data_IF_599252075196
#
_entry.id   IF_599252075196
#
_cell.length_a   1.000
_cell.length_b   1.000
_cell.length_c   1.000
_cell.angle_alpha   90.00
_cell.angle_beta   90.00
_cell.angle_gamma   90.00
#
_symmetry.space_group_name_H-M   'P 1'
#
loop_
_entity.id
_entity.type
_entity.pdbx_description
1 polymer ?
#
# COMPACT_ATOMS: atom_id res chain seq x y z
N UNK A 1 -46.07 27.94 38.35
CA UNK A 1 -45.71 28.17 36.93
C UNK A 1 -45.57 27.12 36.34
N UNK A 2 -45.55 26.33 34.93
CA UNK A 2 -45.10 25.53 34.60
C UNK A 2 -43.94 25.66 33.34
N UNK A 3 -43.15 24.83 32.98
CA UNK A 3 -42.64 25.42 31.75
C UNK A 3 -41.90 23.56 31.66
N UNK A 4 -42.81 22.97 31.08
CA UNK A 4 -42.47 21.86 30.45
C UNK A 4 -41.85 22.43 29.17
N UNK A 5 -40.34 21.96 29.38
CA UNK A 5 -39.91 21.80 28.06
C UNK A 5 -39.54 20.90 26.90
N UNK A 6 -40.34 19.96 25.77
CA UNK A 6 -40.85 19.05 25.32
C UNK A 6 -39.46 18.56 25.17
N UNK A 7 -38.88 17.75 25.30
CA UNK A 7 -37.74 16.96 24.65
C UNK A 7 -38.63 16.76 23.07
N UNK A 8 -38.09 17.45 22.20
CA UNK A 8 -38.18 17.22 20.61
C UNK A 8 -37.12 15.86 20.20
N UNK A 9 -38.20 14.78 19.71
CA UNK A 9 -37.48 13.68 19.36
C UNK A 9 -37.14 14.07 17.91
N UNK A 10 -35.39 14.27 18.21
CA UNK A 10 -34.55 14.63 16.62
C UNK A 10 -33.82 13.08 16.98
N UNK A 11 -33.97 11.84 17.06
CA UNK A 11 -32.95 10.23 17.10
C UNK A 11 -32.19 10.43 15.99
N UNK A 12 -31.86 11.15 15.03
CA UNK A 12 -30.47 11.02 14.36
C UNK A 12 -29.42 10.58 14.69
N UNK A 13 -28.56 9.64 14.67
CA UNK A 13 -27.26 9.26 14.78
C UNK A 13 -26.75 10.63 14.51
N UNK A 14 -25.61 11.05 15.15
CA UNK A 14 -24.77 12.55 14.76
C UNK A 14 -24.03 11.68 13.68
N UNK A 15 -24.19 12.49 12.56
CA UNK A 15 -22.94 12.98 11.48
C UNK A 15 -21.84 12.24 11.84
N UNK A 16 -21.14 11.09 11.68
CA UNK A 16 -19.47 10.83 12.73
C UNK A 16 -18.72 12.21 12.14
N UNK A 17 -19.07 12.99 11.21
CA UNK A 17 -18.40 14.21 10.62
C UNK A 17 -18.19 15.39 11.08
N UNK A 18 -19.09 15.74 11.93
CA UNK A 18 -19.15 16.99 12.94
C UNK A 18 -17.99 17.07 13.97
N UNK A 19 -17.51 15.94 14.52
CA UNK A 19 -16.41 16.00 15.56
C UNK A 19 -15.05 17.03 15.07
N UNK A 20 -14.76 17.91 15.75
CA UNK A 20 -13.75 18.73 15.44
C UNK A 20 -12.26 17.93 15.35
N UNK A 21 -12.22 17.86 13.92
CA UNK A 21 -10.65 16.86 13.88
C UNK A 21 -11.03 15.78 12.56
N UNK A 22 -12.10 15.72 12.67
CA UNK A 22 -12.27 14.56 11.39
C UNK A 22 -11.72 14.97 10.26
N UNK A 23 -11.16 13.53 9.67
CA UNK A 23 -10.03 13.84 8.30
C UNK A 23 -11.27 13.85 7.22
N UNK A 24 -11.01 14.59 6.37
CA UNK A 24 -12.58 14.82 4.71
C UNK A 24 -11.85 13.32 3.84
N UNK A 25 -12.70 12.94 3.85
CA UNK A 25 -12.80 11.93 3.23
C UNK A 25 -12.92 11.86 1.60
N UNK A 26 -11.32 11.33 1.26
CA UNK A 26 -10.94 11.99 -0.01
C UNK A 26 -10.54 11.21 -1.03
N UNK A 27 -10.47 9.69 -0.71
CA UNK A 27 -10.05 8.61 -1.25
C UNK A 27 -11.60 7.49 -1.65
N UNK A 28 -11.85 7.64 -3.04
CA UNK A 28 -12.31 6.42 -3.34
C UNK A 28 -11.90 5.28 -3.79
N UNK A 29 -13.17 4.42 -4.15
CA UNK A 29 -12.60 3.41 -4.31
C UNK A 29 -11.68 2.47 -5.17
N UNK A 30 -11.87 3.31 -6.28
CA UNK A 30 -10.99 2.60 -7.56
C UNK A 30 -9.68 3.22 -7.03
N UNK A 31 -9.48 4.56 -6.73
CA UNK A 31 -8.30 4.88 -6.13
C UNK A 31 -7.44 4.11 -5.09
N UNK A 32 -8.01 3.80 -4.30
CA UNK A 32 -7.86 3.16 -3.45
C UNK A 32 -6.92 1.40 -3.82
N UNK A 33 -7.92 0.59 -4.79
CA UNK A 33 -7.49 -0.38 -5.45
C UNK A 33 -6.10 0.01 -6.52
N UNK A 34 -6.61 1.33 -7.20
CA UNK A 34 -5.00 1.52 -8.22
C UNK A 34 -4.08 1.62 -7.08
N UNK A 35 -4.06 1.90 -6.31
CA UNK A 35 -3.00 2.18 -5.13
C UNK A 35 -2.18 0.82 -4.52
N UNK A 36 -3.13 0.22 -4.22
CA UNK A 36 -3.05 -1.49 -3.42
C UNK A 36 -2.03 -2.14 -4.71
N UNK A 37 -3.14 -2.28 -6.16
CA UNK A 37 -2.63 -2.94 -6.74
C UNK A 37 -0.90 -1.77 -7.53
N UNK A 38 -0.75 -1.39 -7.40
CA UNK A 38 0.67 -0.35 -7.18
C UNK A 38 1.66 -1.08 -6.58
N UNK A 39 1.52 -0.68 -5.37
CA UNK A 39 2.26 -0.87 -4.12
C UNK A 39 2.40 -2.73 -4.58
N UNK A 40 2.18 -3.36 -4.64
CA UNK A 40 2.04 -4.59 -5.14
C UNK A 40 2.93 -5.35 -5.73
N UNK A 41 2.72 -4.34 -7.21
CA UNK A 41 3.32 -4.70 -8.52
C UNK A 41 4.67 -3.89 -8.61
N UNK A 42 4.79 -2.93 -7.90
CA UNK A 42 5.90 -1.80 -8.16
C UNK A 42 7.37 -2.64 -8.15
N UNK A 43 7.93 -2.25 -6.73
CA UNK A 43 9.15 -3.18 -6.48
C UNK A 43 9.60 -5.07 -6.62
N UNK A 44 8.05 -5.15 -6.12
CA UNK A 44 7.96 -6.86 -6.44
C UNK A 44 8.25 -7.24 -7.72
N UNK A 45 7.83 -6.75 -8.81
CA UNK A 45 7.43 -7.01 -10.38
C UNK A 45 8.99 -6.70 -11.15
N UNK A 46 9.23 -5.14 -10.73
CA UNK A 46 10.34 -4.66 -11.69
C UNK A 46 11.18 -4.96 -10.80
N UNK A 47 11.80 -5.33 -9.33
CA UNK A 47 13.18 -5.09 -9.09
C UNK A 47 13.59 -6.82 -8.58
N UNK A 48 12.16 -7.62 -8.56
CA UNK A 48 13.09 -8.80 -8.17
C UNK A 48 12.18 -9.57 -8.30
N UNK A 49 11.71 -9.61 -10.00
CA UNK A 49 11.30 -11.22 -10.55
C UNK A 49 12.65 -11.19 -11.46
N UNK A 50 13.54 -10.38 -11.05
CA UNK A 50 14.96 -10.77 -12.20
C UNK A 50 15.87 -11.91 -11.38
N UNK A 51 15.72 -11.44 -10.17
CA UNK A 51 16.57 -12.17 -9.02
C UNK A 51 15.79 -13.77 -8.60
N UNK A 52 14.28 -13.50 -8.79
CA UNK A 52 13.49 -14.65 -8.99
C UNK A 52 14.06 -15.65 -9.59
N UNK A 53 13.56 -15.03 -10.88
CA UNK A 53 13.70 -16.09 -12.25
C UNK A 53 15.60 -16.27 -12.57
N UNK A 54 16.22 -15.78 -11.85
CA UNK A 54 18.16 -16.45 -11.48
C UNK A 54 17.84 -17.13 -10.82
N UNK A 55 17.25 -17.99 -9.73
CA UNK A 55 17.49 -18.42 -8.74
C UNK A 55 16.34 -20.05 -9.18
N UNK A 56 15.20 -19.70 -9.58
CA UNK A 56 14.24 -21.10 -10.07
C UNK A 56 14.07 -20.78 -10.99
N UNK A 57 14.92 -20.44 -12.22
CA UNK A 57 15.21 -20.54 -13.88
C UNK A 57 13.56 -20.56 -14.09
N UNK A 58 13.56 -21.40 -15.07
CA UNK A 58 12.06 -22.13 -15.76
C UNK A 58 10.97 -22.33 -15.11
N UNK A 59 10.98 -22.69 -13.61
CA UNK A 59 10.15 -22.36 -12.75
C UNK A 59 9.72 -21.18 -12.23
N UNK A 60 10.66 -20.38 -12.35
CA UNK A 60 9.99 -19.43 -11.86
C UNK A 60 7.85 -19.03 -12.10
N UNK A 61 7.33 -18.46 -12.83
CA UNK A 61 6.06 -18.53 -12.99
C UNK A 61 5.60 -19.62 -11.95
N UNK A 62 6.02 -21.48 -11.76
CA UNK A 62 5.16 -22.04 -10.96
C UNK A 62 5.28 -21.56 -9.28
N UNK A 63 7.01 -21.22 -9.06
CA UNK A 63 7.14 -20.48 -8.01
C UNK A 63 6.15 -19.45 -7.61
N UNK A 64 5.89 -18.47 -8.83
CA UNK A 64 5.10 -17.01 -7.89
C UNK A 64 3.85 -17.63 -7.89
N UNK A 65 3.09 -18.85 -8.73
CA UNK A 65 1.62 -19.35 -8.81
C UNK A 65 1.48 -20.31 -7.02
N UNK A 66 2.21 -20.71 -6.90
CA UNK A 66 2.56 -21.27 -5.21
C UNK A 66 2.60 -20.00 -4.45
N UNK A 67 3.07 -19.06 -4.71
CA UNK A 67 3.61 -18.02 -3.83
C UNK A 67 1.84 -17.49 -3.36
N UNK A 68 1.71 -17.15 -4.65
CA UNK A 68 0.28 -16.68 -4.95
C UNK A 68 -0.64 -16.98 -4.27
N UNK A 69 -0.77 -18.91 -4.31
CA UNK A 69 -1.85 -19.45 -3.92
C UNK A 69 -1.91 -19.46 -1.98
N UNK A 70 -0.61 -19.49 -1.28
CA UNK A 70 -0.05 -19.59 -0.22
C UNK A 70 -0.56 -18.18 0.43
N UNK A 71 -0.69 -16.58 -0.09
CA UNK A 71 -0.82 -15.58 0.25
C UNK A 71 -2.60 -15.42 0.02
N UNK A 72 -3.10 -16.02 -0.81
CA UNK A 72 -4.46 -16.03 -1.16
C UNK A 72 -5.56 -15.82 0.34
N UNK A 73 -5.28 -17.18 1.32
CA UNK A 73 -6.05 -16.87 2.63
C UNK A 73 -5.69 -15.74 3.80
N UNK A 74 -4.42 -15.27 3.47
CA UNK A 74 -4.18 -14.13 4.10
C UNK A 74 -5.09 -12.78 3.65
N UNK A 75 -5.19 -12.71 2.37
CA UNK A 75 -6.02 -11.96 1.75
C UNK A 75 -6.97 -11.85 1.51
N UNK A 76 -7.98 -12.63 2.05
CA UNK A 76 -9.50 -13.08 2.11
C UNK A 76 -9.59 -12.48 3.42
N UNK A 77 -9.12 -13.04 4.73
CA UNK A 77 -9.12 -13.14 6.16
C UNK A 77 -9.02 -11.03 6.14
N UNK A 78 -7.77 -10.52 5.58
CA UNK A 78 -8.12 -8.84 5.42
C UNK A 78 -8.68 -8.45 4.94
N UNK A 79 -9.22 -8.69 3.94
CA UNK A 79 -10.40 -8.71 2.98
C UNK A 79 -11.92 -8.08 4.03
N UNK A 80 -11.86 -9.42 4.59
CA UNK A 80 -13.27 -9.66 5.89
C UNK A 80 -12.96 -8.90 7.12
N UNK A 81 -12.04 -8.41 7.54
CA UNK A 81 -11.28 -7.62 8.22
C UNK A 81 -11.34 -6.13 8.10
N UNK A 82 -11.15 -5.68 7.39
CA UNK A 82 -11.32 -4.31 6.70
C UNK A 82 -12.44 -4.02 6.36
N UNK A 83 -13.47 -4.59 6.36
CA UNK A 83 -15.03 -4.51 6.41
C UNK A 83 -15.72 -4.60 7.57
N UNK A 84 -14.89 -5.13 8.62
CA UNK A 84 -15.81 -5.41 10.02
C UNK A 84 -15.13 -4.02 11.04
N UNK A 85 -14.04 -3.33 10.29
CA UNK A 85 -13.02 -2.74 11.51
C UNK A 85 -12.50 -1.55 10.37
N UNK A 86 -13.45 -0.99 10.24
CA UNK A 86 -13.41 0.65 9.23
C UNK A 86 -12.42 1.67 10.00
N UNK A 87 -11.49 1.53 10.34
CA UNK A 87 -10.76 2.22 11.28
C UNK A 87 -9.23 2.55 10.41
N UNK A 88 -8.68 3.75 11.05
CA UNK A 88 -7.64 3.98 10.40
C UNK A 88 -5.90 3.66 11.52
N UNK A 89 -6.18 2.41 11.63
CA UNK A 89 -5.21 1.74 12.79
C UNK A 89 -4.37 0.72 12.11
N UNK A 90 -4.40 0.29 11.26
CA UNK A 90 -4.05 -1.20 10.42
C UNK A 90 -4.50 -2.36 11.34
N UNK A 91 -2.97 -3.18 10.98
CA UNK A 91 -3.28 -4.62 11.80
C UNK A 91 -2.86 -4.48 13.49
N UNK A 92 -2.53 -3.46 14.32
CA UNK A 92 -3.03 -3.21 15.56
C UNK A 92 -4.24 -3.24 15.76
N UNK A 93 -4.89 -2.59 15.20
CA UNK A 93 -6.47 -2.49 15.52
C UNK A 93 -6.86 -4.14 15.34
N UNK A 94 -7.08 -4.65 14.29
CA UNK A 94 -7.41 -5.90 14.34
C UNK A 94 -6.74 -7.00 15.57
N UNK A 95 -5.86 -7.14 15.88
CA UNK A 95 -4.93 -7.41 17.37
C UNK A 95 -5.30 -6.74 18.39
N UNK A 96 -5.72 -5.82 19.01
CA UNK A 96 -6.60 -4.74 19.97
C UNK A 96 -8.07 -5.41 19.52
N UNK A 97 -8.60 -5.90 18.64
CA UNK A 97 -10.01 -6.26 18.62
C UNK A 97 -10.06 -7.55 19.06
N UNK A 98 -8.90 -8.86 18.45
CA UNK A 98 -9.39 -9.77 18.79
C UNK A 98 -8.83 -10.76 19.89
N UNK A 99 -7.60 -9.99 20.76
CA UNK A 99 -6.64 -10.51 21.68
C UNK A 99 -7.05 -9.61 22.93
N UNK A 100 -7.77 -8.06 22.59
CA UNK A 100 -7.86 -7.35 24.11
C UNK A 100 -6.61 -6.82 25.14
N UNK A 101 -5.31 -7.57 24.04
CA UNK A 101 -4.11 -7.09 25.26
C UNK A 101 -3.21 -5.50 24.59
N UNK A 102 -3.29 -4.51 25.27
CA UNK A 102 -2.51 -3.66 25.17
C UNK A 102 -1.01 -4.02 24.52
N UNK A 103 -0.46 -5.02 25.50
CA UNK A 103 0.87 -5.39 24.99
C UNK A 103 1.14 -5.84 23.58
N UNK A 104 0.19 -6.63 22.75
CA UNK A 104 0.45 -7.19 21.67
C UNK A 104 0.19 -6.55 20.68
N UNK A 105 -0.91 -5.46 20.96
CA UNK A 105 -1.59 -4.23 19.88
C UNK A 105 -0.55 -3.71 19.96
N UNK A 106 0.77 -3.16 21.28
CA UNK A 106 1.84 -1.74 20.75
C UNK A 106 2.53 -2.95 20.05
N UNK A 107 3.21 -3.96 20.32
CA UNK A 107 4.05 -4.99 19.35
C UNK A 107 3.73 -5.11 18.25
N UNK A 108 2.73 -5.27 17.69
CA UNK A 108 2.15 -5.52 16.18
C UNK A 108 2.01 -3.95 15.82
N UNK A 109 2.18 -3.14 16.23
CA UNK A 109 1.77 -1.52 15.42
C UNK A 109 3.40 -1.28 15.72
N UNK A 110 4.60 -1.50 16.56
CA UNK A 110 6.09 -1.54 16.19
C UNK A 110 6.28 -2.07 15.20
N UNK A 111 6.35 -3.42 14.91
CA UNK A 111 5.93 -4.44 13.59
C UNK A 111 6.16 -3.77 12.29
N UNK A 112 4.48 -3.01 12.36
CA UNK A 112 3.86 -2.69 11.28
C UNK A 112 4.95 -1.36 10.61
N UNK A 113 5.36 -0.47 11.96
CA UNK A 113 6.39 0.98 11.18
C UNK A 113 7.77 0.28 10.78
N UNK A 114 8.26 -0.84 11.90
CA UNK A 114 9.42 -1.65 10.92
C UNK A 114 9.67 -1.96 9.62
N UNK A 115 8.48 -2.72 9.33
CA UNK A 115 8.16 -3.45 8.10
C UNK A 115 7.73 -2.19 7.07
N UNK A 116 7.44 -0.96 7.09
CA UNK A 116 7.39 -0.32 6.55
C UNK A 116 8.57 0.75 6.13
N UNK A 117 9.40 0.78 7.04
CA UNK A 117 10.77 1.05 7.08
C UNK A 117 11.57 0.24 6.18
N UNK A 118 11.73 -1.04 6.16
CA UNK A 118 12.42 -1.93 5.38
C UNK A 118 11.99 -1.99 4.13
N UNK A 119 10.35 -1.78 3.62
CA UNK A 119 9.74 -1.93 2.82
C UNK A 119 10.20 -0.62 1.86
N UNK A 120 10.23 0.55 2.41
CA UNK A 120 10.51 1.79 2.03
C UNK A 120 11.95 1.63 1.56
N UNK A 121 13.17 1.50 2.25
CA UNK A 121 14.41 1.19 2.17
C UNK A 121 14.83 0.15 0.60
N UNK A 122 14.07 -0.75 0.42
CA UNK A 122 13.89 -2.12 -0.43
C UNK A 122 13.94 -1.04 -1.53
N UNK A 123 12.85 -0.27 -2.02
CA UNK A 123 12.15 0.16 -2.91
C UNK A 123 13.13 1.24 -3.06
N UNK A 124 13.42 1.94 -2.16
CA UNK A 124 14.94 3.00 -2.50
C UNK A 124 16.14 2.55 -3.36
N UNK A 125 15.92 1.70 -2.66
CA UNK A 125 17.48 0.61 -3.36
C UNK A 125 16.85 0.43 -5.31
N UNK A 126 16.00 -0.12 -4.81
CA UNK A 126 15.60 -0.98 -6.56
C UNK A 126 15.58 0.30 -7.14
N UNK A 127 14.81 1.44 -6.83
CA UNK A 127 14.79 2.42 -7.46
C UNK A 127 16.04 3.60 -8.04
N UNK A 128 16.69 3.60 -7.02
CA UNK A 128 18.18 3.81 -7.51
C UNK A 128 19.13 3.20 -8.08
N UNK A 129 18.80 1.79 -8.05
CA UNK A 129 19.24 0.65 -9.42
C UNK A 129 19.15 0.99 -10.73
N UNK A 130 17.60 1.48 -11.08
CA UNK A 130 17.30 1.77 -12.27
C UNK A 130 17.76 3.57 -12.96
N UNK A 131 17.86 4.15 -12.01
CA UNK A 131 17.94 5.40 -12.31
C UNK A 131 19.82 5.45 -12.53
N UNK A 132 20.87 4.74 -11.68
CA UNK A 132 21.97 4.63 -12.12
C UNK A 132 22.13 3.93 -13.29
N UNK A 133 21.44 3.48 -14.09
CA UNK A 133 21.63 2.55 -15.81
C UNK A 133 21.79 4.05 -16.56
N UNK A 134 21.12 5.12 -16.31
CA UNK A 134 21.26 6.27 -16.86
C UNK A 134 21.95 7.61 -15.92
N UNK A 135 22.25 7.72 -15.33
CA UNK A 135 23.27 8.30 -14.41
C UNK A 135 24.43 8.17 -13.67
N UNK A 136 25.67 8.18 -13.83
CA UNK A 136 26.51 7.70 -13.24
C UNK A 136 26.70 8.41 -12.05
N UNK A 137 26.21 8.15 -10.81
CA UNK A 137 26.55 8.65 -9.35
C UNK A 137 26.37 8.03 -8.48
N UNK A 138 27.45 8.12 -7.08
CA UNK A 138 27.43 7.57 -6.33
C UNK A 138 26.27 6.97 -5.59
N UNK A 139 26.21 5.25 -5.38
CA UNK A 139 24.73 4.92 -4.98
C UNK A 139 24.34 5.63 -3.67
N UNK A 140 24.89 5.57 -2.73
CA UNK A 140 24.39 6.30 -1.05
C UNK A 140 23.90 7.63 -1.59
N UNK A 141 24.61 8.45 -2.61
CA UNK A 141 23.85 9.66 -2.85
C UNK A 141 22.58 9.28 -3.39
N UNK A 142 22.25 8.63 -4.51
CA UNK A 142 21.41 8.32 -5.37
C UNK A 142 19.73 7.72 -4.48
N UNK A 143 19.81 7.10 -3.32
CA UNK A 143 19.12 6.58 -2.20
C UNK A 143 19.11 7.47 -1.77
N UNK A 144 19.93 8.43 -0.90
CA UNK A 144 19.10 9.71 -0.08
C UNK A 144 18.66 10.80 -1.11
N UNK A 145 18.70 11.05 -2.36
CA UNK A 145 17.84 11.64 -3.44
C UNK A 145 17.06 11.18 -3.53
N UNK A 146 16.37 9.80 -3.58
CA UNK A 146 15.19 9.13 -4.04
C UNK A 146 14.21 9.07 -2.63
N UNK A 147 15.15 8.98 -1.59
CA UNK A 147 14.20 8.89 -0.40
C UNK A 147 13.68 10.40 -0.19
N UNK A 148 14.76 11.27 0.02
CA UNK A 148 14.26 12.83 0.14
C UNK A 148 13.21 12.99 -1.05
N UNK A 149 13.52 12.92 -2.41
CA UNK A 149 12.46 13.56 -3.13
C UNK A 149 11.19 12.73 -2.77
N UNK A 150 10.74 11.11 -2.38
CA UNK A 150 9.61 10.47 -2.11
C UNK A 150 8.97 11.22 -0.70
N UNK A 151 9.66 11.46 0.63
CA UNK A 151 9.70 12.35 1.12
C UNK A 151 8.66 13.47 1.02
N UNK A 152 9.29 14.23 0.46
CA UNK A 152 8.74 15.71 0.20
C UNK A 152 7.38 15.61 -1.09
N UNK A 153 7.22 14.40 -1.78
CA UNK A 153 5.67 14.17 -2.46
C UNK A 153 5.19 14.15 -1.32
N UNK A 154 5.36 12.75 -0.48
CA UNK A 154 4.45 12.43 0.71
C UNK A 154 4.11 13.78 1.23
N UNK A 155 4.90 14.90 1.74
CA UNK A 155 4.19 16.06 2.57
C UNK A 155 3.47 16.82 1.70
N UNK A 156 3.43 16.77 0.55
CA UNK A 156 1.79 17.54 -0.20
C UNK A 156 0.61 17.10 -0.06
N UNK A 157 -0.22 16.06 0.87
CA UNK A 157 -1.14 15.72 1.17
C UNK A 157 -1.66 14.38 0.60
N UNK A 158 -2.22 13.67 1.14
CA UNK A 158 -2.98 12.06 0.93
C UNK A 158 -3.40 11.52 -0.06
N UNK A 159 -4.33 12.94 -1.22
CA UNK A 159 -5.05 12.69 -2.19
C UNK A 159 -4.02 13.40 -3.56
N UNK A 160 -2.92 13.76 -3.19
CA UNK A 160 -2.30 14.07 -4.34
C UNK A 160 -1.45 12.85 -4.30
N UNK A 161 -0.48 12.83 -3.60
CA UNK A 161 -0.07 11.43 -2.95
C UNK A 161 -0.78 10.31 -3.98
N UNK A 162 -1.82 9.82 -3.19
CA UNK A 162 -2.46 8.96 -3.96
C UNK A 162 -2.84 8.73 -5.89
N UNK A 163 -2.98 9.84 -6.09
CA UNK A 163 -3.58 10.01 -7.41
C UNK A 163 -2.39 9.92 -8.16
N UNK A 164 -1.11 10.77 -7.58
CA UNK A 164 0.06 10.33 -8.34
C UNK A 164 0.91 8.73 -8.04
N UNK A 165 0.24 8.12 -7.09
CA UNK A 165 1.10 6.88 -7.24
C UNK A 165 -0.30 6.11 -8.02
N UNK A 166 -1.12 6.05 -7.93
CA UNK A 166 -2.31 5.73 -8.89
C UNK A 166 -2.15 5.31 -10.02
N UNK A 167 -1.58 6.83 -10.94
CA UNK A 167 -1.23 7.59 -12.70
C UNK A 167 -0.04 6.15 -12.27
N UNK A 168 1.00 6.33 -11.63
CA UNK A 168 2.18 5.15 -11.84
C UNK A 168 1.80 3.85 -11.81
N UNK A 169 0.71 3.53 -11.16
CA UNK A 169 -0.06 2.27 -11.33
C UNK A 169 -0.26 1.49 -12.52
N UNK A 170 -0.76 2.83 -13.64
CA UNK A 170 -1.52 2.84 -14.41
C UNK A 170 -0.44 2.81 -15.83
N UNK A 171 0.65 3.25 -15.73
CA UNK A 171 1.97 3.49 -16.38
C UNK A 171 2.45 1.81 -16.43
N UNK A 172 2.71 0.88 -14.95
CA UNK A 172 3.96 0.28 -14.64
C UNK A 172 2.81 -1.32 -15.07
N UNK A 173 1.41 -0.77 -14.85
CA UNK A 173 0.65 -2.33 -15.44
C UNK A 173 0.58 -2.20 -16.71
N UNK A 174 0.27 -1.07 -17.71
CA UNK A 174 0.60 -1.15 -18.98
C UNK A 174 2.14 -1.22 -19.71
N UNK A 175 3.17 -1.27 -18.76
CA UNK A 175 4.80 -1.71 -19.04
C UNK A 175 4.43 -3.09 -19.18
N UNK A 176 3.86 -3.51 -18.01
CA UNK A 176 4.24 -5.13 -18.16
C UNK A 176 3.01 -5.52 -18.90
N UNK A 177 1.90 -5.29 -19.53
CA UNK A 177 1.02 -5.55 -20.56
C UNK A 177 1.71 -5.31 -21.74
N UNK A 178 2.68 -4.34 -22.11
CA UNK A 178 3.24 -4.56 -23.20
C UNK A 178 4.68 -5.22 -23.56
N UNK A 179 5.08 -5.46 -21.98
CA UNK A 179 6.30 -6.44 -21.88
C UNK A 179 5.51 -7.95 -22.35
N UNK A 180 4.98 -8.56 -21.59
CA UNK A 180 3.88 -9.91 -22.17
C UNK A 180 3.67 -9.44 -23.25
N UNK A 181 2.81 -8.58 -24.01
CA UNK A 181 2.42 -8.58 -25.36
C UNK A 181 4.19 -8.47 -26.23
N UNK A 182 4.66 -7.91 -26.41
CA UNK A 182 6.11 -8.13 -26.75
C UNK A 182 6.42 -9.50 -26.55
N UNK A 183 7.01 -10.13 -25.71
CA UNK A 183 7.26 -11.06 -25.38
C UNK A 183 6.59 -12.33 -26.26
N UNK A 184 5.26 -12.27 -26.61
CA UNK A 184 4.69 -13.22 -27.27
C UNK A 184 4.51 -13.14 -28.62
N UNK A 185 5.13 -12.03 -28.87
CA UNK A 185 5.70 -11.36 -29.95
C UNK A 185 6.77 -11.48 -31.00
N UNK A 186 7.87 -11.75 -30.37
CA UNK A 186 9.11 -12.37 -30.12
C UNK A 186 9.39 -13.73 -30.21
N UNK A 187 8.50 -14.86 -30.10
CA UNK A 187 8.68 -16.31 -30.43
C UNK A 187 8.86 -16.70 -32.05
N UNK A 188 9.12 -15.69 -32.50
CA UNK A 188 9.16 -16.21 -34.02
C UNK A 188 10.48 -15.08 -34.76
#
# INVERSE_FOLDING_TARGET
>A
MTKTTTLSSDGGMPNPQTAPGSLKRSLNLPLLVLYGLGTTIGAGIYVLVGAAAGEAGIHAPLAFLIAAISVAPTAACYAELCGRFPVSAGEAAFVSAGFGSRGMTLLVGWLVILSGIVASATIAIGCAGYIRTFVDLPANLTIVLVIVAMGLIATRGILESVLFASLLTLIEAGGLLALVYFGFSSEW
#
